data_IF_389357639429
#
_entry.id   IF_389357639429
#
_cell.length_a   1.000
_cell.length_b   1.000
_cell.length_c   1.000
_cell.angle_alpha   90.00
_cell.angle_beta   90.00
_cell.angle_gamma   90.00
#
_symmetry.space_group_name_H-M   'P 1'
#
loop_
_entity.id
_entity.type
_entity.pdbx_description
1 polymer ?
#
# COMPACT_ATOMS: atom_id res chain seq x y z
N UNK A 1 2.91 -5.49 -13.04
CA UNK A 1 2.78 -4.77 -12.04
C UNK A 1 2.69 -4.46 -10.45
N UNK A 2 2.30 -5.49 -10.18
CA UNK A 2 1.82 -5.40 -8.51
C UNK A 2 3.42 -5.74 -7.75
N UNK A 3 4.25 -6.74 -8.28
CA UNK A 3 5.54 -6.46 -8.11
C UNK A 3 6.71 -5.50 -7.68
N UNK A 4 6.40 -4.47 -8.74
CA UNK A 4 7.10 -3.09 -8.89
C UNK A 4 6.12 -2.49 -7.67
N UNK A 5 4.91 -2.27 -8.02
CA UNK A 5 4.27 -1.58 -6.79
C UNK A 5 4.50 -1.60 -5.41
N UNK A 6 4.95 -3.01 -4.93
CA UNK A 6 4.76 -3.08 -3.52
C UNK A 6 6.63 -2.46 -3.47
N UNK A 7 7.37 -3.02 -4.34
CA UNK A 7 8.89 -2.45 -4.38
C UNK A 7 8.95 -0.62 -3.97
N UNK A 8 8.17 -0.39 -5.56
CA UNK A 8 7.93 1.60 -4.95
C UNK A 8 7.04 1.97 -3.57
N UNK A 9 6.58 1.19 -3.36
CA UNK A 9 5.16 1.80 -2.44
C UNK A 9 5.70 1.83 -0.96
N UNK A 10 5.84 0.03 -0.44
CA UNK A 10 5.87 -0.36 0.56
C UNK A 10 6.57 0.40 1.61
N UNK A 11 7.89 0.91 1.35
CA UNK A 11 8.62 2.04 2.20
C UNK A 11 7.95 3.20 2.86
N UNK A 12 7.39 3.86 1.84
CA UNK A 12 6.85 5.09 1.78
C UNK A 12 5.84 5.16 2.78
N UNK A 13 4.75 4.19 2.18
CA UNK A 13 3.52 3.64 3.04
C UNK A 13 3.71 3.13 4.67
N UNK A 14 5.24 2.63 4.88
CA UNK A 14 5.49 2.22 6.26
C UNK A 14 5.75 3.63 6.99
N UNK A 15 6.70 4.49 5.88
CA UNK A 15 7.11 5.87 7.03
C UNK A 15 5.65 6.35 7.08
N UNK A 16 4.56 6.67 6.16
CA UNK A 16 3.49 7.08 6.14
C UNK A 16 2.95 6.42 7.53
N UNK A 17 2.87 5.19 8.04
CA UNK A 17 2.51 4.52 9.33
C UNK A 17 3.08 4.82 10.67
N UNK A 18 4.32 4.94 10.31
CA UNK A 18 4.99 5.78 11.56
C UNK A 18 4.88 7.08 12.01
N UNK A 19 4.44 8.04 11.49
CA UNK A 19 3.76 9.30 11.10
C UNK A 19 2.80 9.35 11.76
N UNK A 20 2.02 8.64 11.44
CA UNK A 20 0.28 8.09 11.86
C UNK A 20 0.67 7.88 13.20
N UNK A 21 1.24 6.94 13.54
CA UNK A 21 1.45 6.30 14.99
C UNK A 21 2.32 7.64 15.95
N UNK A 22 2.51 8.45 15.00
CA UNK A 22 2.70 9.80 16.53
C UNK A 22 1.73 10.55 16.66
N UNK A 23 0.75 10.58 16.35
CA UNK A 23 -0.79 11.09 16.15
C UNK A 23 -1.66 10.12 17.01
N UNK A 24 -1.50 8.74 16.50
CA UNK A 24 -2.65 7.66 17.36
C UNK A 24 -1.97 6.61 17.58
N UNK A 25 -1.34 6.69 19.04
CA UNK A 25 -0.21 5.62 19.14
C UNK A 25 -0.95 4.33 19.22
N UNK A 26 -2.33 4.10 19.65
CA UNK A 26 -3.08 2.67 19.35
C UNK A 26 -3.67 2.53 17.63
N UNK A 27 -2.94 3.49 16.95
CA UNK A 27 -3.16 2.88 15.43
C UNK A 27 -3.25 1.53 15.06
N UNK A 28 -4.25 0.44 15.06
CA UNK A 28 -4.18 -0.70 13.96
C UNK A 28 -3.96 -0.66 12.46
N UNK A 29 -2.72 -0.95 12.22
CA UNK A 29 -2.29 -1.35 10.67
C UNK A 29 -2.37 -2.80 10.08
N UNK A 30 -3.60 -2.63 9.33
CA UNK A 30 -3.34 -3.91 8.87
C UNK A 30 -2.87 -3.82 7.28
N UNK A 31 -2.03 -4.81 6.92
CA UNK A 31 -1.72 -5.02 6.02
C UNK A 31 -1.87 -6.45 4.64
N UNK A 32 -3.17 -6.76 4.12
CA UNK A 32 -3.72 -7.12 3.03
C UNK A 32 -2.37 -7.64 1.85
N UNK A 33 -2.06 -9.00 2.07
CA UNK A 33 -0.85 -9.59 0.92
C UNK A 33 -1.51 -10.50 0.04
N UNK A 34 -1.49 -10.00 -1.41
CA UNK A 34 -2.38 -11.07 -2.47
C UNK A 34 -1.77 -12.40 -2.34
N UNK A 35 -0.03 -12.36 -2.30
CA UNK A 35 0.28 -13.75 -2.10
C UNK A 35 1.21 -13.99 -1.40
N UNK A 36 2.22 -15.08 -0.99
CA UNK A 36 3.75 -15.23 -0.47
C UNK A 36 4.78 -14.48 -1.06
N UNK A 37 4.46 -14.46 -2.14
CA UNK A 37 6.01 -13.61 -2.82
C UNK A 37 5.90 -12.25 -2.33
N UNK A 38 4.71 -11.83 -2.34
CA UNK A 38 4.34 -9.95 -2.20
C UNK A 38 4.69 -10.02 -0.63
N UNK A 39 4.46 -10.83 0.38
CA UNK A 39 4.68 -10.99 1.36
C UNK A 39 6.03 -10.99 1.78
N UNK A 40 6.81 -12.06 1.73
CA UNK A 40 7.89 -12.19 1.46
C UNK A 40 8.72 -10.61 1.35
N UNK A 41 8.57 -10.05 0.46
CA UNK A 41 9.04 -9.09 -0.58
C UNK A 41 8.61 -7.73 0.49
N UNK A 42 7.58 -7.88 1.25
CA UNK A 42 7.07 -6.65 2.10
C UNK A 42 7.77 -6.77 3.42
N UNK A 43 7.84 -8.10 4.01
CA UNK A 43 8.94 -8.33 5.21
C UNK A 43 9.76 -8.29 4.84
N UNK A 44 10.91 -8.43 3.64
CA UNK A 44 12.37 -7.58 3.87
C UNK A 44 11.97 -6.19 3.61
N UNK A 45 11.56 -5.76 2.89
CA UNK A 45 11.51 -4.11 3.10
C UNK A 45 10.96 -3.50 4.18
N UNK A 46 9.48 -4.14 5.29
CA UNK A 46 9.58 -3.88 6.74
C UNK A 46 10.94 -3.63 7.58
N UNK A 47 11.28 -5.05 7.60
CA UNK A 47 12.81 -5.06 8.52
C UNK A 47 13.81 -3.90 8.08
N UNK A 48 14.34 -3.47 6.66
CA UNK A 48 14.58 -2.79 6.48
C UNK A 48 13.88 -1.48 7.00
N UNK A 49 12.86 -0.93 6.67
CA UNK A 49 12.66 0.29 6.88
C UNK A 49 11.78 0.85 8.38
N UNK A 50 11.07 -0.62 8.69
CA UNK A 50 10.48 -0.41 9.93
C UNK A 50 10.25 -1.54 10.83
N UNK A 51 11.56 -1.94 11.48
CA UNK A 51 11.71 -3.24 11.85
C UNK A 51 10.49 -3.67 12.82
N UNK A 52 10.71 -2.28 13.68
CA UNK A 52 9.69 -2.31 15.42
C UNK A 52 7.97 -1.63 14.86
N UNK A 53 7.70 -1.13 13.51
CA UNK A 53 6.38 -1.23 13.97
C UNK A 53 5.37 -2.64 13.57
N UNK A 54 4.79 -2.21 14.45
CA UNK A 54 3.82 -3.66 14.81
C UNK A 54 2.54 -3.03 13.73
N UNK A 55 2.45 -4.60 12.64
CA UNK A 55 1.16 -4.71 11.50
C UNK A 55 0.75 -5.88 11.74
N UNK A 56 -0.09 -5.84 11.54
CA UNK A 56 -1.27 -7.28 11.16
C UNK A 56 -0.65 -7.89 9.52
N UNK A 57 0.02 -8.41 9.06
CA UNK A 57 -0.09 -9.29 7.92
C UNK A 57 -1.19 -10.08 7.67
N UNK A 58 -2.05 -10.00 6.34
CA UNK A 58 -3.04 -10.68 5.99
C UNK A 58 -2.65 -11.49 4.97
N UNK A 59 -3.22 -12.75 4.59
CA UNK A 59 -2.76 -13.51 3.63
C UNK A 59 -4.46 -13.37 2.45
N UNK A 60 -4.57 -12.18 1.40
CA UNK A 60 -5.27 -12.11 1.58
C UNK A 60 -5.95 -11.55 1.89
N UNK A 61 -7.64 -11.34 2.20
CA UNK A 61 -8.54 -11.04 2.80
C UNK A 61 -8.17 -8.87 3.13
N UNK A 62 -8.07 -8.90 1.49
CA UNK A 62 -8.23 -7.15 1.04
C UNK A 62 -9.38 -6.47 1.74
N UNK A 63 -10.70 -6.83 0.94
CA UNK A 63 -12.18 -6.79 1.59
C UNK A 63 -12.01 -6.56 2.87
N UNK A 64 -12.14 -7.28 3.44
CA UNK A 64 -12.10 -7.80 5.27
C UNK A 64 -11.25 -6.47 5.74
N UNK A 65 -10.21 -6.22 5.32
CA UNK A 65 -9.26 -5.63 6.05
C UNK A 65 -9.97 -3.99 5.55
N UNK A 66 -10.34 -3.67 4.22
CA UNK A 66 -10.73 -2.28 4.42
C UNK A 66 -12.09 -2.12 4.61
N UNK A 67 -13.36 -3.22 4.62
CA UNK A 67 -14.40 -2.54 5.44
C UNK A 67 -14.03 -2.92 7.13
N UNK A 68 -12.98 -3.34 7.97
CA UNK A 68 -12.48 -2.86 8.90
C UNK A 68 -12.06 -2.05 9.45
N UNK A 69 -11.38 -0.97 8.30
CA UNK A 69 -10.48 0.21 8.05
C UNK A 69 -11.14 1.52 8.72
N UNK A 70 -10.87 2.50 9.28
CA UNK A 70 -11.14 3.95 9.21
C UNK A 70 -10.93 4.60 8.12
N UNK A 71 -9.59 4.44 7.59
CA UNK A 71 -9.08 4.77 6.04
C UNK A 71 -8.24 3.32 5.71
N UNK A 72 -7.87 3.73 4.37
CA UNK A 72 -6.90 3.13 3.30
C UNK A 72 -5.65 3.57 2.78
N UNK A 73 -4.78 3.34 2.71
CA UNK A 73 -3.65 3.61 1.37
C UNK A 73 -3.03 2.85 0.46
N UNK A 74 -3.58 3.23 -0.39
CA UNK A 74 -3.88 2.34 -1.64
C UNK A 74 -2.59 2.66 -3.21
N UNK A 75 -2.09 1.23 -3.46
CA UNK A 75 -1.58 1.53 -4.64
C UNK A 75 -1.66 1.34 -5.99
N UNK A 76 -2.77 1.03 -6.14
CA UNK A 76 -3.55 0.75 -7.39
C UNK A 76 -5.11 1.00 -7.37
N UNK A 77 -5.34 1.79 -8.70
CA UNK A 77 -7.00 2.05 -8.90
C UNK A 77 -7.91 1.23 -8.70
N UNK A 78 -7.22 -0.19 -9.08
CA UNK A 78 -8.60 -1.27 -9.03
C UNK A 78 -8.68 -1.64 -7.83
N UNK A 79 -7.84 -1.49 -6.73
CA UNK A 79 -7.79 -1.49 -5.24
C UNK A 79 -9.20 -0.47 -4.61
N UNK A 80 -8.99 0.71 -5.79
CA UNK A 80 -9.23 2.02 -5.22
C UNK A 80 -11.50 1.62 -5.45
N UNK A 81 -11.79 0.84 -6.52
CA UNK A 81 -12.83 0.46 -6.65
C UNK A 81 -13.79 -0.39 -5.40
N UNK A 82 -12.80 -1.29 -5.03
CA UNK A 82 -13.09 -2.22 -3.79
C UNK A 82 -13.18 -1.20 -2.51
N UNK A 83 -12.26 -0.38 -2.26
CA UNK A 83 -12.29 0.27 -1.10
C UNK A 83 -13.64 0.89 -1.19
N UNK A 84 -14.17 1.67 -2.52
CA UNK A 84 -15.51 2.44 -2.19
C UNK A 84 -16.46 2.13 -1.88
N UNK A 85 -16.63 0.32 -2.77
CA UNK A 85 -17.52 -0.79 -1.96
C UNK A 85 -17.65 -0.78 -0.57
N UNK A 86 -16.36 -1.14 0.04
CA UNK A 86 -16.37 -1.26 1.35
C UNK A 86 -16.75 -0.01 2.42
N UNK A 87 -16.80 1.05 1.83
CA UNK A 87 -17.14 2.42 1.98
C UNK A 87 -16.04 3.20 3.14
N UNK A 88 -15.02 2.45 2.37
CA UNK A 88 -13.73 2.97 3.35
C UNK A 88 -12.55 4.17 2.55
N UNK A 89 -12.70 5.53 3.00
CA UNK A 89 -12.46 6.80 2.79
C UNK A 89 -10.76 6.10 2.43
N UNK A 90 -10.18 6.62 1.49
CA UNK A 90 -9.04 6.00 0.66
C UNK A 90 -8.02 7.12 0.02
N UNK A 91 -6.65 7.02 0.51
CA UNK A 91 -5.60 8.31 -0.58
C UNK A 91 -5.21 7.16 -1.33
N UNK A 92 -4.99 7.10 -2.49
CA UNK A 92 -4.58 6.29 -3.99
C UNK A 92 -2.42 6.72 -3.72
N UNK A 93 -1.80 6.54 -3.73
CA UNK A 93 -0.43 6.66 -3.80
C UNK A 93 0.15 5.67 -5.10
N UNK A 94 1.08 6.50 -5.97
CA UNK A 94 1.12 6.06 -7.18
C UNK A 94 2.28 6.23 -7.27
N UNK A 95 3.49 5.64 -7.58
CA UNK A 95 4.93 6.03 -8.20
C UNK A 95 5.09 5.18 -9.38
N UNK A 96 5.19 5.81 -10.60
CA UNK A 96 5.82 5.12 -11.58
C UNK A 96 7.49 5.45 -12.24
N UNK A 97 8.53 4.48 -12.14
CA UNK A 97 9.81 4.97 -12.79
C UNK A 97 9.58 6.18 -14.05
N UNK A 98 10.49 7.37 -13.70
CA UNK A 98 10.39 8.71 -14.45
C UNK A 98 10.81 8.48 -15.82
N UNK A 99 11.58 7.41 -16.09
CA UNK A 99 11.64 7.17 -17.55
C UNK A 99 10.48 5.85 -18.42
N UNK A 100 9.92 5.46 -17.35
CA UNK A 100 8.48 4.73 -17.91
C UNK A 100 7.22 6.09 -17.74
N UNK A 101 7.43 6.89 -17.23
CA UNK A 101 6.05 7.95 -17.43
C UNK A 101 6.90 8.86 -18.43
N UNK A 102 8.19 9.61 -18.74
CA UNK A 102 8.38 10.07 -20.16
C UNK A 102 8.31 9.53 -21.16
N UNK A 103 8.39 7.57 -21.36
CA UNK A 103 8.06 7.04 -22.50
C UNK A 103 6.73 7.27 -22.60
N UNK A 104 5.72 6.84 -21.68
CA UNK A 104 4.04 6.99 -21.65
C UNK A 104 3.76 8.25 -22.02
N UNK A 105 4.46 9.44 -21.56
CA UNK A 105 3.49 11.14 -21.64
C UNK A 105 4.46 11.28 -23.35
N UNK A 106 4.68 10.40 -23.92
CA UNK A 106 5.18 10.49 -25.39
C UNK A 106 4.29 9.78 -26.27
N UNK A 107 3.92 8.54 -26.17
CA UNK A 107 3.03 7.49 -26.66
C UNK A 107 1.79 7.89 -26.49
N UNK A 108 1.01 8.34 -25.51
CA UNK A 108 -0.23 9.39 -25.30
C UNK A 108 -0.36 10.35 -25.95
N UNK A 109 -1.01 10.45 -27.24
CA UNK A 109 -1.19 11.56 -28.22
C UNK A 109 -2.58 11.80 -27.46
N UNK A 110 -2.89 13.32 -26.13
CA UNK A 110 -3.79 14.26 -26.80
C UNK A 110 -4.32 14.55 -28.16
#
# INVERSE_FOLDING_TARGET
SRGAEVEMLSADFLKTAQLLRQTYPDLEIVVPLVNAKRREQFERIKAEVAPDLSVHLLDGMGREAMVASDAALLASGTAALECMLAKCPMVVGYRMKPFTFWLAKRLVKT
#
